data_IF_127077243893
#
_entry.id   IF_127077243893
#
_cell.length_a   1.000
_cell.length_b   1.000
_cell.length_c   1.000
_cell.angle_alpha   90.00
_cell.angle_beta   90.00
_cell.angle_gamma   90.00
#
_symmetry.space_group_name_H-M   'P 1'
#
loop_
_entity.id
_entity.type
_entity.pdbx_description
1 polymer ?
#
# COMPACT_ATOMS: atom_id res chain seq x y z
N UNK A 1 -17.14 43.61 -11.15
CA UNK A 1 -16.92 42.49 -9.42
C UNK A 1 -16.34 41.33 -10.59
N UNK A 2 -15.15 41.04 -10.13
CA UNK A 2 -14.79 39.34 -11.12
C UNK A 2 -14.72 38.80 -10.01
N UNK A 3 -15.61 37.44 -11.02
CA UNK A 3 -15.57 36.02 -11.04
C UNK A 3 -14.79 35.46 -12.27
N UNK A 4 -13.66 35.57 -12.13
CA UNK A 4 -13.01 34.72 -12.91
C UNK A 4 -11.37 34.26 -12.61
N UNK A 5 -10.90 32.81 -11.87
CA UNK A 5 -9.74 32.77 -11.35
C UNK A 5 -9.19 30.92 -11.10
N UNK A 6 -10.60 30.50 -11.07
CA UNK A 6 -10.60 29.30 -10.40
C UNK A 6 -10.70 27.51 -11.60
N UNK A 7 -11.33 27.97 -12.45
CA UNK A 7 -11.30 27.14 -13.52
C UNK A 7 -10.28 26.89 -14.71
N UNK A 8 -8.91 27.78 -14.59
CA UNK A 8 -8.41 27.69 -15.19
C UNK A 8 -7.00 26.61 -15.32
N UNK A 9 -7.18 26.51 -13.95
CA UNK A 9 -6.18 25.58 -12.74
C UNK A 9 -6.03 24.40 -12.84
N UNK A 10 -7.74 23.89 -13.11
CA UNK A 10 -8.37 22.39 -13.26
C UNK A 10 -8.06 22.38 -14.40
N UNK A 11 -8.17 22.78 -15.55
CA UNK A 11 -7.89 22.78 -16.95
C UNK A 11 -6.63 22.52 -16.99
N UNK A 12 -5.15 23.08 -16.36
CA UNK A 12 -3.90 23.40 -16.67
C UNK A 12 -3.94 20.89 -15.99
N UNK A 13 -3.75 20.59 -15.15
CA UNK A 13 -3.91 19.59 -14.65
C UNK A 13 -4.35 18.61 -15.39
N UNK A 14 -5.85 18.66 -16.60
CA UNK A 14 -6.11 17.95 -17.30
C UNK A 14 -5.68 17.91 -18.90
N UNK A 15 -4.58 19.23 -18.82
CA UNK A 15 -4.09 19.07 -20.10
C UNK A 15 -2.65 18.26 -20.12
N UNK A 16 -2.47 18.31 -18.91
CA UNK A 16 -0.54 17.17 -18.64
C UNK A 16 -1.04 16.16 -19.08
N UNK A 17 -2.70 15.73 -18.49
CA UNK A 17 -2.83 14.22 -18.92
C UNK A 17 -3.06 13.45 -20.44
N UNK A 18 -3.29 14.53 -21.39
CA UNK A 18 -4.09 14.40 -22.28
C UNK A 18 -3.47 14.30 -23.72
N UNK A 19 -2.39 14.68 -23.94
CA UNK A 19 -1.10 14.97 -24.93
C UNK A 19 -0.59 13.49 -25.09
N UNK A 20 -1.03 12.32 -25.44
CA UNK A 20 -1.08 11.79 -26.36
C UNK A 20 -1.82 10.60 -27.43
N UNK A 21 -2.60 11.81 -28.24
CA UNK A 21 -3.75 10.36 -28.85
C UNK A 21 -2.97 10.33 -30.29
N UNK A 22 -2.62 9.02 -30.19
CA UNK A 22 -2.45 8.50 -31.79
C UNK A 22 -1.23 7.68 -32.44
N UNK A 23 -1.49 6.66 -32.63
CA UNK A 23 -1.12 5.52 -33.75
C UNK A 23 -2.06 4.24 -33.59
N UNK A 24 -2.85 4.29 -34.49
CA UNK A 24 -3.53 3.09 -34.48
C UNK A 24 -2.16 1.98 -35.26
N UNK A 25 -2.49 0.53 -34.74
CA UNK A 25 -2.03 -0.57 -35.69
C UNK A 25 -2.43 -1.81 -34.54
N UNK A 26 -3.01 -2.66 -35.33
CA UNK A 26 -3.54 -3.97 -35.84
C UNK A 26 -3.39 -4.87 -35.07
N UNK A 27 -4.17 -5.67 -34.60
CA UNK A 27 -4.12 -6.86 -33.77
C UNK A 27 -3.73 -8.36 -34.01
N UNK A 28 -3.29 -8.86 -33.35
CA UNK A 28 -2.78 -10.49 -33.59
C UNK A 28 -2.69 -10.72 -32.56
N UNK A 29 -3.77 -12.30 -32.33
CA UNK A 29 -3.75 -12.98 -31.62
C UNK A 29 -2.74 -13.94 -31.62
N UNK A 30 -2.31 -14.95 -30.48
CA UNK A 30 -2.40 -16.20 -29.33
C UNK A 30 -1.56 -16.70 -28.89
N UNK A 31 -1.95 -17.38 -27.57
CA UNK A 31 -1.80 -18.22 -27.11
C UNK A 31 -0.32 -18.78 -26.49
N UNK A 32 -0.71 -19.06 -24.91
CA UNK A 32 0.03 -20.04 -24.25
C UNK A 32 1.59 -19.32 -23.26
N UNK A 33 1.61 -19.65 -21.81
CA UNK A 33 2.80 -19.54 -21.05
C UNK A 33 3.03 -18.49 -20.24
N UNK A 34 2.79 -18.75 -18.69
CA UNK A 34 3.23 -18.13 -17.66
C UNK A 34 4.82 -17.54 -18.18
N UNK A 35 4.87 -16.36 -18.40
CA UNK A 35 6.24 -15.94 -17.89
C UNK A 35 6.03 -14.72 -18.18
N UNK A 36 6.62 -13.67 -17.47
CA UNK A 36 7.24 -12.04 -17.41
C UNK A 36 6.27 -11.13 -17.85
N UNK A 37 5.01 -10.43 -17.15
CA UNK A 37 4.33 -9.50 -17.25
C UNK A 37 5.12 -8.18 -18.30
N UNK A 38 5.11 -8.51 -20.12
CA UNK A 38 5.40 -7.79 -20.49
C UNK A 38 5.28 -6.23 -20.34
N UNK A 39 5.74 -5.59 -19.66
CA UNK A 39 5.51 -4.17 -19.63
C UNK A 39 4.78 -3.80 -20.97
N UNK A 40 3.74 -2.86 -21.10
CA UNK A 40 3.75 -1.48 -21.93
C UNK A 40 4.38 -0.13 -21.36
N UNK A 41 5.58 -0.75 -21.06
CA UNK A 41 6.03 1.04 -20.87
C UNK A 41 6.17 1.74 -22.31
N UNK A 42 5.65 1.95 -23.11
CA UNK A 42 5.71 3.25 -24.07
C UNK A 42 5.92 4.37 -23.01
N UNK A 43 7.38 4.90 -22.50
CA UNK A 43 8.02 6.08 -22.86
C UNK A 43 8.98 5.75 -23.23
N UNK A 44 9.07 6.00 -24.37
CA UNK A 44 10.78 6.12 -24.84
C UNK A 44 12.01 6.71 -24.21
N UNK A 45 13.39 6.66 -24.59
CA UNK A 45 14.05 7.02 -23.81
C UNK A 45 14.16 8.23 -24.54
N UNK A 46 13.11 9.35 -24.25
CA UNK A 46 13.32 10.89 -24.66
C UNK A 46 14.36 11.06 -24.16
N UNK A 47 15.41 11.41 -24.73
CA UNK A 47 16.71 12.37 -24.70
C UNK A 47 15.99 12.79 -23.84
N UNK A 48 17.04 13.29 -21.82
CA UNK A 48 16.68 14.28 -21.33
C UNK A 48 17.66 15.36 -22.26
N UNK A 49 17.24 16.52 -22.38
CA UNK A 49 17.88 17.51 -23.30
C UNK A 49 19.03 17.90 -22.14
N UNK A 50 20.34 17.89 -23.16
CA UNK A 50 21.51 18.58 -22.34
C UNK A 50 21.41 19.83 -21.77
N UNK A 51 21.42 20.13 -20.68
CA UNK A 51 22.11 21.09 -19.68
C UNK A 51 23.43 20.75 -19.18
N UNK A 52 24.88 20.70 -19.87
CA UNK A 52 26.09 20.43 -19.27
C UNK A 52 26.39 19.09 -19.89
N UNK A 53 26.14 18.54 -20.86
CA UNK A 53 26.87 17.55 -21.82
C UNK A 53 26.86 16.20 -21.06
N UNK A 54 26.29 15.79 -19.87
CA UNK A 54 26.51 14.70 -19.08
C UNK A 54 25.64 13.50 -19.52
N UNK A 55 26.19 12.43 -20.40
CA UNK A 55 25.74 11.44 -21.06
C UNK A 55 25.71 10.21 -20.07
N UNK A 56 24.43 10.20 -19.27
CA UNK A 56 24.06 9.25 -18.37
C UNK A 56 23.52 7.94 -19.40
N UNK A 57 23.64 8.02 -19.93
CA UNK A 57 23.40 6.99 -21.16
C UNK A 57 24.40 5.92 -21.11
N UNK A 58 25.81 6.52 -21.33
CA UNK A 58 26.94 6.06 -21.44
C UNK A 58 27.53 5.66 -20.32
N UNK A 59 27.33 6.63 -19.29
CA UNK A 59 27.50 6.12 -17.61
C UNK A 59 26.82 4.63 -17.36
N UNK A 60 25.41 4.54 -17.61
CA UNK A 60 24.69 3.38 -17.36
C UNK A 60 25.36 2.20 -17.88
N UNK A 61 25.78 2.29 -18.91
CA UNK A 61 26.64 1.43 -19.60
C UNK A 61 27.85 1.01 -19.06
N UNK A 62 28.82 2.31 -18.37
CA UNK A 62 30.24 1.78 -17.76
C UNK A 62 29.64 1.28 -16.63
N UNK A 63 28.59 1.97 -16.16
CA UNK A 63 28.88 1.09 -14.45
C UNK A 63 27.53 -0.05 -14.70
N UNK A 64 27.45 -0.94 -16.00
CA UNK A 64 27.15 -1.80 -15.90
C UNK A 64 25.78 -2.20 -15.18
N UNK A 65 24.84 -1.07 -15.50
CA UNK A 65 23.36 -1.64 -15.17
C UNK A 65 22.61 -2.26 -16.18
N UNK A 66 21.34 -2.78 -15.58
CA UNK A 66 20.50 -3.39 -16.25
C UNK A 66 19.81 -2.28 -16.04
N UNK A 67 18.70 -2.38 -17.22
CA UNK A 67 17.53 -2.01 -17.69
C UNK A 67 16.45 -1.01 -16.65
N UNK A 68 16.62 -2.20 -15.73
CA UNK A 68 16.17 -1.77 -14.59
C UNK A 68 16.19 -1.26 -12.76
N UNK A 69 17.63 -1.65 -12.91
CA UNK A 69 18.54 -0.42 -12.13
C UNK A 69 19.14 1.01 -13.24
N UNK A 70 18.89 0.93 -14.30
CA UNK A 70 18.72 2.44 -14.56
C UNK A 70 17.51 3.64 -14.47
N UNK A 71 16.72 2.66 -14.51
CA UNK A 71 14.97 2.94 -14.38
C UNK A 71 15.08 3.67 -12.56
N UNK A 72 15.71 2.59 -11.87
CA UNK A 72 16.07 2.93 -10.52
C UNK A 72 17.18 4.28 -10.24
N UNK A 73 17.88 3.90 -11.05
CA UNK A 73 18.81 5.37 -10.39
C UNK A 73 18.33 6.35 -11.29
N UNK A 74 17.56 6.52 -12.54
CA UNK A 74 16.63 7.51 -13.15
C UNK A 74 15.52 8.53 -11.91
N UNK A 75 14.94 7.76 -11.38
CA UNK A 75 13.99 7.62 -10.13
C UNK A 75 14.82 8.72 -9.61
N UNK A 76 16.36 8.17 -9.28
CA UNK A 76 16.72 9.15 -8.14
C UNK A 76 16.79 10.38 -8.37
N UNK A 77 17.47 10.32 -9.64
CA UNK A 77 17.89 11.60 -10.26
C UNK A 77 16.73 12.54 -10.12
N UNK A 78 15.80 12.09 -10.75
CA UNK A 78 14.48 13.25 -11.01
C UNK A 78 14.09 13.33 -9.54
N UNK A 79 14.33 12.78 -8.30
CA UNK A 79 14.14 13.22 -6.96
C UNK A 79 15.09 14.36 -6.48
N UNK A 80 16.26 13.69 -6.35
CA UNK A 80 17.62 15.05 -5.98
C UNK A 80 17.28 16.28 -6.78
N UNK A 81 17.51 15.69 -7.82
CA UNK A 81 17.46 17.18 -8.82
C UNK A 81 15.88 17.99 -8.91
N UNK A 82 15.30 17.42 -8.23
CA UNK A 82 13.90 18.14 -8.45
C UNK A 82 13.91 19.55 -7.25
N UNK A 83 13.85 21.06 -8.15
CA UNK A 83 14.00 22.01 -7.20
C UNK A 83 13.07 22.75 -6.36
N UNK A 84 12.07 22.00 -6.96
CA UNK A 84 10.44 22.28 -6.99
C UNK A 84 9.93 21.10 -5.33
N UNK A 85 10.56 20.54 -5.11
CA UNK A 85 10.32 19.98 -4.18
C UNK A 85 11.01 20.09 -3.16
N UNK A 86 10.96 20.88 -2.39
CA UNK A 86 12.02 21.58 -0.83
C UNK A 86 11.69 20.31 0.30
N UNK A 87 12.89 20.03 0.63
CA UNK A 87 12.80 19.15 1.63
C UNK A 87 13.40 19.69 2.67
N UNK A 88 13.56 19.61 4.32
CA UNK A 88 14.49 19.93 5.22
C UNK A 88 14.85 19.03 6.28
N UNK A 89 16.00 18.77 6.81
CA UNK A 89 16.31 18.21 7.71
C UNK A 89 15.44 18.41 9.57
N UNK A 90 16.49 17.54 10.05
CA UNK A 90 15.63 17.83 11.24
C UNK A 90 16.07 19.22 12.12
N UNK A 91 17.02 19.52 11.78
CA UNK A 91 17.58 21.21 12.22
C UNK A 91 16.80 22.14 11.33
N UNK A 92 15.71 21.64 10.25
CA UNK A 92 15.22 22.73 9.61
C UNK A 92 15.89 23.75 8.37
N UNK A 93 17.42 22.85 8.05
CA UNK A 93 18.31 23.16 6.82
C UNK A 93 17.64 22.49 5.82
N UNK A 94 17.31 23.03 5.15
CA UNK A 94 17.19 22.77 3.24
C UNK A 94 18.64 21.97 3.26
N UNK A 95 17.43 20.51 2.92
CA UNK A 95 18.75 19.27 2.25
C UNK A 95 18.75 19.90 0.59
N UNK A 96 20.11 19.36 0.22
CA UNK A 96 20.57 19.48 -1.09
C UNK A 96 19.90 19.42 -2.28
N UNK A 97 19.63 20.23 -3.06
CA UNK A 97 18.97 19.80 -4.21
C UNK A 97 20.44 19.52 -4.84
N UNK A 98 20.09 18.78 -5.89
CA UNK A 98 21.81 18.15 -6.90
C UNK A 98 21.35 18.90 -7.95
N UNK A 99 22.01 19.00 -9.10
CA UNK A 99 22.38 19.09 -10.13
C UNK A 99 22.49 18.23 -11.30
N UNK A 100 22.57 18.03 -12.14
CA UNK A 100 23.35 16.85 -13.16
C UNK A 100 24.25 16.06 -12.89
N UNK A 101 25.23 17.42 -13.03
CA UNK A 101 26.85 17.17 -12.48
C UNK A 101 27.19 16.52 -11.14
N UNK A 102 26.73 17.17 -10.05
CA UNK A 102 26.59 16.68 -8.73
C UNK A 102 26.18 14.86 -8.62
N UNK A 103 24.87 14.75 -9.37
CA UNK A 103 24.65 13.63 -9.49
C UNK A 103 25.12 12.74 -10.33
N UNK A 104 26.21 13.08 -11.37
CA UNK A 104 26.90 12.64 -12.19
C UNK A 104 27.82 11.69 -10.76
N UNK A 105 28.78 13.24 -10.25
CA UNK A 105 29.89 12.50 -9.55
C UNK A 105 29.30 11.94 -8.57
N UNK A 106 28.20 11.79 -8.16
CA UNK A 106 27.42 10.80 -7.30
C UNK A 106 27.92 9.44 -6.91
N UNK A 107 27.10 8.91 -8.57
CA UNK A 107 27.44 7.93 -9.24
C UNK A 107 28.68 7.76 -9.48
N UNK A 108 29.05 8.07 -10.24
CA UNK A 108 30.85 8.02 -10.83
C UNK A 108 31.78 7.81 -9.95
N UNK A 109 31.77 8.42 -9.11
CA UNK A 109 32.99 9.03 -8.19
C UNK A 109 32.51 8.20 -6.47
N UNK A 110 31.68 9.09 -6.13
CA UNK A 110 31.36 8.21 -4.57
C UNK A 110 30.90 7.08 -4.34
N UNK A 111 29.78 6.82 -5.25
CA UNK A 111 29.44 4.92 -5.33
C UNK A 111 30.37 4.40 -6.04
N UNK A 112 31.00 4.96 -7.16
CA UNK A 112 31.27 3.82 -8.36
C UNK A 112 30.32 2.57 -9.26
N UNK A 113 30.68 1.82 -9.72
CA UNK A 113 29.86 0.86 -10.67
C UNK A 113 29.33 0.05 -9.43
N UNK A 114 30.08 -0.92 -8.58
CA UNK A 114 29.53 -1.83 -7.96
C UNK A 114 28.43 -1.39 -6.77
N UNK A 115 28.66 0.13 -5.91
CA UNK A 115 27.70 0.56 -5.12
C UNK A 115 26.50 1.29 -5.67
N UNK A 116 27.10 1.70 -6.84
CA UNK A 116 25.46 1.74 -7.87
C UNK A 116 24.79 1.22 -8.12
N UNK A 117 25.32 0.21 -8.36
CA UNK A 117 24.29 -1.27 -8.66
C UNK A 117 23.14 -1.73 -7.08
N UNK A 118 23.94 -2.08 -6.16
CA UNK A 118 23.44 -2.09 -5.26
C UNK A 118 22.77 -1.21 -4.45
N UNK A 119 23.12 0.15 -4.57
CA UNK A 119 21.67 1.25 -4.49
C UNK A 119 20.43 1.22 -5.40
N UNK A 120 20.73 1.00 -6.49
CA UNK A 120 20.08 0.61 -7.64
C UNK A 120 19.18 -0.60 -7.30
N UNK A 121 19.33 -1.76 -7.19
CA UNK A 121 18.68 -2.60 -6.26
C UNK A 121 17.77 -2.42 -5.18
N UNK A 122 18.25 -1.96 -4.39
CA UNK A 122 17.49 -0.97 -3.05
C UNK A 122 16.12 -0.38 -3.26
N UNK A 123 16.62 1.01 -3.98
CA UNK A 123 15.66 2.21 -4.11
C UNK A 123 14.69 1.11 -5.43
N UNK A 124 14.80 0.21 -6.22
CA UNK A 124 14.03 -0.47 -6.91
C UNK A 124 12.97 -1.06 -6.59
N UNK A 125 13.34 -1.64 -5.09
CA UNK A 125 12.35 -2.38 -4.54
C UNK A 125 10.79 -1.57 -4.44
N UNK A 126 10.52 -0.83 -4.46
CA UNK A 126 9.32 -0.26 -4.33
C UNK A 126 8.44 0.45 -5.83
N UNK A 127 9.16 0.30 -6.67
CA UNK A 127 9.03 0.60 -7.95
C UNK A 127 7.86 -0.57 -8.46
N UNK A 128 7.59 -1.26 -8.32
CA UNK A 128 6.67 -2.27 -8.98
C UNK A 128 5.19 -2.05 -8.06
N UNK A 129 5.63 -1.70 -6.77
CA UNK A 129 4.57 -1.63 -5.98
C UNK A 129 4.00 0.25 -6.79
N UNK A 130 5.10 1.02 -6.34
CA UNK A 130 4.17 2.04 -7.19
C UNK A 130 3.75 2.72 -8.35
N UNK A 131 4.14 1.95 -8.94
CA UNK A 131 4.03 2.16 -10.68
C UNK A 131 2.60 0.90 -10.56
N UNK A 132 2.41 -0.03 -9.80
CA UNK A 132 0.87 -0.92 -9.66
C UNK A 132 -0.19 0.04 -9.42
N UNK A 133 0.28 0.89 -7.93
CA UNK A 133 -0.66 1.48 -7.37
C UNK A 133 -1.08 2.87 -8.42
N UNK A 134 -0.34 3.80 -8.97
CA UNK A 134 -0.65 4.76 -10.09
C UNK A 134 -1.39 4.02 -11.44
N UNK A 135 -0.99 2.89 -12.01
CA UNK A 135 -1.57 2.08 -12.91
C UNK A 135 -3.50 1.90 -12.09
N UNK A 136 -3.58 1.50 -10.77
CA UNK A 136 -4.47 1.21 -10.49
C UNK A 136 -5.66 2.37 -9.86
N UNK A 137 -5.05 3.51 -9.76
CA UNK A 137 -5.76 5.25 -9.24
C UNK A 137 -6.21 5.40 -10.93
N UNK A 138 -5.37 5.17 -11.90
CA UNK A 138 -5.71 5.27 -13.22
C UNK A 138 -6.89 4.59 -14.09
N UNK A 139 -7.30 3.12 -13.21
CA UNK A 139 -8.63 2.94 -13.81
C UNK A 139 -9.79 3.09 -12.87
N UNK A 140 -9.82 3.69 -12.02
CA UNK A 140 -10.79 3.91 -11.21
C UNK A 140 -11.82 5.32 -12.37
N UNK A 141 -13.18 4.93 -11.98
CA UNK A 141 -13.88 5.32 -12.78
C UNK A 141 -14.55 6.26 -12.09
N UNK A 142 -15.17 6.64 -10.78
CA UNK A 142 -15.55 7.31 -9.88
C UNK A 142 -14.57 8.33 -9.61
N UNK A 143 -14.83 9.50 -10.02
CA UNK A 143 -14.19 11.01 -9.80
C UNK A 143 -13.55 11.34 -8.32
N UNK A 144 -14.76 11.06 -7.64
CA UNK A 144 -14.61 11.38 -5.68
C UNK A 144 -13.32 10.73 -5.08
N UNK A 145 -13.81 8.67 -5.51
CA UNK A 145 -12.74 7.78 -5.03
C UNK A 145 -11.47 7.45 -5.58
N UNK A 146 -11.22 8.50 -7.25
CA UNK A 146 -10.04 8.40 -7.95
C UNK A 146 -9.18 9.84 -7.00
N UNK A 147 -10.08 10.53 -6.70
CA UNK A 147 -9.13 12.30 -6.17
C UNK A 147 -8.57 11.60 -4.83
N UNK A 148 -9.73 10.72 -3.64
CA UNK A 148 -9.45 10.40 -2.60
C UNK A 148 -7.64 9.37 -2.80
N UNK A 149 -8.19 8.69 -3.57
CA UNK A 149 -7.22 7.45 -3.90
C UNK A 149 -5.24 8.47 -4.58
N UNK A 150 -6.05 9.26 -5.24
CA UNK A 150 -4.79 9.89 -6.00
C UNK A 150 -4.09 11.03 -4.98
N UNK A 151 -4.94 11.47 -4.06
CA UNK A 151 -4.19 12.33 -2.59
C UNK A 151 -3.22 10.83 -1.98
N UNK A 152 -3.28 10.11 -1.91
CA UNK A 152 -3.22 8.71 -0.94
C UNK A 152 -1.50 8.63 -1.63
N UNK A 153 -1.73 8.42 -2.98
CA UNK A 153 -0.65 7.87 -3.92
C UNK A 153 0.17 9.38 -3.41
N UNK A 154 0.10 10.63 -3.91
CA UNK A 154 0.79 11.82 -3.72
C UNK A 154 1.31 11.81 -2.33
N UNK A 155 0.62 11.59 -1.31
CA UNK A 155 1.26 11.29 0.00
C UNK A 155 2.32 10.24 0.00
N UNK A 156 2.22 9.19 -0.32
CA UNK A 156 3.39 8.10 -0.58
C UNK A 156 4.19 8.06 -1.04
N UNK A 157 4.25 9.06 -2.06
CA UNK A 157 5.33 9.29 -3.33
C UNK A 157 5.81 10.38 -2.32
N UNK A 158 5.43 11.08 -2.06
CA UNK A 158 5.88 12.39 -1.49
C UNK A 158 6.59 12.37 -0.13
N UNK A 159 6.53 11.43 0.57
CA UNK A 159 7.50 10.35 1.77
C UNK A 159 8.07 9.60 1.12
N UNK A 160 7.85 8.80 0.12
CA UNK A 160 9.42 8.14 -0.32
C UNK A 160 10.28 9.10 -0.83
N UNK A 161 9.70 10.16 -1.53
CA UNK A 161 11.22 11.04 -2.44
C UNK A 161 11.93 11.80 -1.39
N UNK A 162 10.71 12.50 -0.17
CA UNK A 162 11.84 12.72 0.91
C UNK A 162 12.33 11.71 1.54
N UNK A 163 12.40 10.52 1.98
CA UNK A 163 13.05 9.75 2.52
C UNK A 163 14.29 10.02 1.57
N UNK A 164 14.19 9.56 0.35
CA UNK A 164 15.47 9.79 -0.57
C UNK A 164 16.61 10.87 -0.27
N UNK A 165 15.82 12.42 -0.50
CA UNK A 165 16.45 13.19 -0.46
C UNK A 165 17.48 13.33 0.63
N UNK A 166 16.89 12.84 1.66
CA UNK A 166 17.45 12.97 3.21
C UNK A 166 18.54 11.80 3.44
N UNK A 167 18.72 10.47 2.80
CA UNK A 167 19.46 9.81 3.17
C UNK A 167 20.56 10.36 2.05
N UNK A 168 20.34 11.27 1.33
CA UNK A 168 21.36 11.95 -0.15
C UNK A 168 21.99 13.14 0.39
N UNK A 169 21.55 13.49 1.47
CA UNK A 169 21.79 14.77 1.88
C UNK A 169 23.56 15.19 1.76
N UNK A 170 24.25 14.39 2.54
CA UNK A 170 25.25 14.16 2.61
C UNK A 170 26.00 12.89 1.18
N UNK A 171 26.82 13.67 0.31
CA UNK A 171 27.09 12.66 -0.95
C UNK A 171 27.82 11.53 0.06
N UNK A 172 29.06 11.71 0.80
CA UNK A 172 29.74 10.69 1.49
C UNK A 172 29.15 9.73 2.35
N UNK A 173 28.39 10.34 2.44
CA UNK A 173 27.61 8.87 3.57
C UNK A 173 26.07 8.65 2.53
N UNK A 174 25.51 9.31 1.70
CA UNK A 174 24.69 8.46 0.84
C UNK A 174 24.63 7.27 0.49
N UNK A 175 25.92 6.25 0.15
CA UNK A 175 25.96 4.66 0.17
C UNK A 175 25.30 4.14 1.61
N UNK A 176 25.60 4.62 2.61
CA UNK A 176 25.74 4.15 3.73
C UNK A 176 24.22 4.17 3.73
N UNK A 177 23.78 5.11 4.15
CA UNK A 177 22.13 5.64 4.20
C UNK A 177 21.43 5.08 3.50
N UNK A 178 21.65 4.80 2.08
CA UNK A 178 20.49 4.12 1.47
C UNK A 178 20.87 2.57 1.29
N UNK A 179 21.85 1.79 1.77
CA UNK A 179 22.26 0.31 2.33
C UNK A 179 22.00 -0.16 3.03
N UNK A 180 22.94 0.67 3.89
CA UNK A 180 23.20 0.01 5.65
C UNK A 180 21.77 0.45 6.86
N UNK A 181 21.46 1.74 7.02
CA UNK A 181 20.63 2.36 7.58
C UNK A 181 19.23 1.50 7.96
N UNK A 182 19.32 1.71 9.36
CA UNK A 182 18.19 0.15 9.53
C UNK A 182 16.55 0.93 9.39
N UNK A 183 16.90 2.75 9.62
CA UNK A 183 16.03 3.39 9.98
C UNK A 183 14.99 3.53 7.98
N UNK A 184 16.57 3.68 7.15
CA UNK A 184 16.15 3.82 5.55
C UNK A 184 15.34 2.21 5.00
N UNK A 185 15.58 1.26 5.65
CA UNK A 185 15.07 -0.30 4.98
C UNK A 185 13.90 -0.24 5.59
N UNK A 186 13.30 0.48 6.77
CA UNK A 186 12.43 0.68 7.40
C UNK A 186 11.19 1.42 6.70
N UNK A 187 11.76 3.04 6.52
CA UNK A 187 10.98 3.62 5.83
C UNK A 187 10.75 3.42 4.22
N UNK A 188 11.42 2.45 3.81
CA UNK A 188 11.56 1.94 2.18
C UNK A 188 10.14 0.82 2.45
N UNK A 189 10.38 0.23 3.25
CA UNK A 189 9.13 -0.67 3.72
C UNK A 189 8.12 -0.02 3.55
N UNK A 190 7.39 0.80 4.80
CA UNK A 190 6.77 1.54 4.96
C UNK A 190 6.56 2.20 3.85
N UNK A 191 6.63 2.89 2.60
CA UNK A 191 6.66 3.27 1.27
C UNK A 191 5.69 2.25 0.66
N UNK A 192 6.59 1.19 0.29
CA UNK A 192 5.98 -0.36 -0.53
C UNK A 192 4.54 -0.43 -0.01
N UNK A 193 4.40 -0.51 1.66
CA UNK A 193 2.95 -0.93 2.50
C UNK A 193 2.39 -0.34 1.99
N UNK A 194 2.12 1.59 2.16
CA UNK A 194 1.38 2.42 1.33
C UNK A 194 1.11 2.42 -0.22
N UNK A 195 2.09 1.66 -1.01
CA UNK A 195 1.66 1.87 -2.12
C UNK A 195 0.39 0.74 -2.47
N UNK A 196 1.21 -0.70 -1.75
CA UNK A 196 0.24 -1.61 -2.33
C UNK A 196 -1.20 -1.34 -1.63
N UNK A 197 -1.03 -0.78 -0.78
CA UNK A 197 -2.69 -0.82 0.15
C UNK A 197 -3.29 -0.17 -0.95
N UNK A 198 -3.14 0.96 -2.00
CA UNK A 198 -3.78 1.61 -2.69
C UNK A 198 -4.19 0.71 -3.83
N UNK A 199 -3.27 -0.07 -4.46
CA UNK A 199 -3.46 -1.08 -5.41
C UNK A 199 -5.12 -2.24 -5.04
N UNK A 200 -4.49 -2.54 -3.69
CA UNK A 200 -5.51 -3.09 -2.75
C UNK A 200 -6.97 -2.50 -2.85
N UNK A 201 -6.76 -1.11 -2.61
CA UNK A 201 -7.99 -0.24 -2.33
C UNK A 201 -8.91 -0.20 -3.90
N UNK A 202 -8.26 0.25 -4.50
CA UNK A 202 -9.09 -0.07 -5.96
C UNK A 202 -9.39 -1.34 -6.16
N UNK A 203 -8.99 -2.49 -6.13
CA UNK A 203 -9.45 -3.71 -5.90
C UNK A 203 -10.53 -3.70 -5.39
N UNK A 204 -10.93 -2.94 -3.84
CA UNK A 204 -11.47 -3.14 -3.21
C UNK A 204 -13.24 -2.41 -3.68
N UNK A 205 -13.10 -1.20 -4.45
CA UNK A 205 -14.05 -0.51 -5.17
C UNK A 205 -14.40 -1.16 -5.96
N UNK A 206 -13.54 -2.00 -7.08
CA UNK A 206 -14.13 -2.48 -8.11
C UNK A 206 -14.67 -3.19 -7.51
N UNK A 207 -14.98 -4.03 -6.57
CA UNK A 207 -15.63 -5.48 -6.00
C UNK A 207 -16.52 -5.69 -5.39
N UNK A 208 -16.46 -4.53 -4.35
CA UNK A 208 -17.28 -4.85 -3.05
C UNK A 208 -18.23 -3.70 -3.48
N UNK A 209 -17.20 -2.19 -3.28
CA UNK A 209 -18.12 -0.63 -3.43
C UNK A 209 -19.34 -0.35 -4.31
N UNK A 210 -19.10 -1.11 -5.37
CA UNK A 210 -20.04 -1.38 -6.62
C UNK A 210 -21.25 -1.68 -6.52
N UNK A 211 -20.64 -3.22 -5.89
CA UNK A 211 -22.09 -4.32 -5.65
C UNK A 211 -22.41 -3.89 -4.04
N UNK A 212 -22.61 -3.42 -3.02
CA UNK A 212 -22.93 -2.96 -2.07
C UNK A 212 -23.44 -1.50 -1.92
N UNK A 213 -23.06 -0.43 -2.54
CA UNK A 213 -23.00 0.81 -2.47
C UNK A 213 -22.87 1.47 -1.42
N UNK A 214 -21.85 1.25 -0.70
CA UNK A 214 -20.90 1.61 0.29
C UNK A 214 -20.82 3.37 0.67
N UNK A 215 -21.40 3.52 1.83
CA UNK A 215 -20.62 4.58 2.18
C UNK A 215 -19.18 5.33 2.79
N UNK A 216 -18.60 6.03 3.00
CA UNK A 216 -17.18 6.79 3.49
C UNK A 216 -17.28 5.74 4.83
N UNK A 217 -18.33 5.79 5.66
CA UNK A 217 -17.85 5.08 6.76
C UNK A 217 -18.10 3.26 7.05
N UNK A 218 -18.90 2.62 6.46
CA UNK A 218 -18.74 1.36 5.50
C UNK A 218 -17.40 1.08 5.15
N UNK A 219 -16.74 2.04 4.39
CA UNK A 219 -15.75 1.68 3.32
C UNK A 219 -14.50 1.54 4.56
N UNK A 220 -14.32 2.38 5.45
CA UNK A 220 -13.49 2.83 6.36
C UNK A 220 -13.70 1.05 6.82
N UNK A 221 -14.63 0.94 8.06
CA UNK A 221 -14.86 -0.61 8.65
C UNK A 221 -14.26 -1.74 7.59
N UNK A 222 -14.83 -1.92 6.11
CA UNK A 222 -13.86 -2.78 5.47
C UNK A 222 -12.15 -2.04 5.23
N UNK A 223 -12.18 -1.64 5.60
CA UNK A 223 -10.54 -1.40 5.25
C UNK A 223 -10.04 -1.63 6.50
N UNK A 224 -10.68 -1.82 8.03
CA UNK A 224 -9.87 -1.81 9.05
C UNK A 224 -10.34 -3.62 8.73
N UNK A 225 -11.35 -4.36 8.67
CA UNK A 225 -11.59 -6.08 8.45
C UNK A 225 -10.24 -6.48 7.39
N UNK A 226 -9.86 -5.43 6.75
CA UNK A 226 -9.09 -6.02 6.01
C UNK A 226 -7.31 -6.36 6.30
N UNK A 227 -7.40 -4.88 6.72
CA UNK A 227 -6.02 -4.64 7.54
C UNK A 227 -5.94 -6.05 8.33
N UNK A 228 -6.84 -5.97 9.38
CA UNK A 228 -6.43 -7.17 10.55
C UNK A 228 -6.43 -8.54 9.91
N UNK A 229 -7.06 -8.88 8.78
CA UNK A 229 -6.98 -9.94 8.30
C UNK A 229 -6.01 -10.48 7.44
N UNK A 230 -5.30 -9.09 6.44
CA UNK A 230 -4.42 -9.66 5.29
C UNK A 230 -3.29 -10.20 6.01
N UNK A 231 -2.25 -10.75 5.33
CA UNK A 231 -0.82 -11.17 6.05
C UNK A 231 -0.83 -11.79 7.10
N UNK A 232 -2.55 -12.20 7.49
CA UNK A 232 -2.52 -13.48 8.75
C UNK A 232 -1.90 -15.48 7.87
N UNK A 233 -1.05 -15.26 8.92
CA UNK A 233 -0.56 -16.48 8.34
C UNK A 233 -1.67 -17.61 9.08
N UNK A 234 -2.17 -18.62 8.46
CA UNK A 234 -3.63 -19.17 8.29
C UNK A 234 -2.64 -20.63 8.24
N UNK A 235 -2.83 -22.00 8.80
CA UNK A 235 -2.66 -23.43 8.68
C UNK A 235 -4.04 -23.69 7.40
N UNK A 236 -3.86 -23.96 6.40
CA UNK A 236 -4.72 -24.20 5.50
C UNK A 236 -4.76 -25.62 5.21
N UNK A 237 -5.63 -26.81 5.76
CA UNK A 237 -6.25 -28.58 5.17
C UNK A 237 -6.36 -28.11 3.53
N UNK A 238 -5.54 -28.24 2.42
CA UNK A 238 -6.24 -28.29 1.63
C UNK A 238 -7.04 -29.58 1.36
N UNK A 239 -8.74 -29.52 1.18
CA UNK A 239 -9.49 -30.02 0.68
C UNK A 239 -9.42 -30.83 -0.97
N UNK A 240 -8.62 -32.44 -0.37
CA UNK A 240 -8.06 -33.30 -2.00
C UNK A 240 -9.71 -33.01 -3.00
N UNK A 241 -10.60 -32.54 -2.88
CA UNK A 241 -11.65 -33.11 -3.73
C UNK A 241 -11.80 -32.72 -4.94
N UNK A 242 -10.94 -31.47 -5.38
CA UNK A 242 -11.18 -30.93 -6.84
C UNK A 242 -10.15 -31.37 -8.06
N UNK A 243 -9.40 -31.94 -7.21
CA UNK A 243 -8.46 -32.35 -8.25
C UNK A 243 -8.58 -34.27 -8.41
N UNK A 244 -9.26 -34.75 -8.35
CA UNK A 244 -9.58 -35.81 -9.09
C UNK A 244 -10.93 -36.20 -9.70
N UNK A 245 -11.37 -35.97 -10.84
CA UNK A 245 -12.30 -36.70 -11.36
C UNK A 245 -11.55 -38.20 -12.44
N UNK A 246 -10.72 -38.52 -11.39
CA UNK A 246 -10.35 -40.10 -11.95
C UNK A 246 -10.51 -40.90 -10.36
N UNK A 247 -10.72 -42.20 -10.16
CA UNK A 247 -10.59 -42.78 -9.53
C UNK A 247 -9.65 -44.05 -9.44
N UNK A 248 -8.27 -43.30 -8.55
CA UNK A 248 -7.62 -44.55 -8.04
C UNK A 248 -7.39 -44.57 -6.55
N UNK A 249 -7.27 -45.69 -5.97
CA UNK A 249 -6.91 -45.84 -4.51
C UNK A 249 -6.42 -45.40 -3.61
N UNK A 250 -7.33 -46.50 -2.55
CA UNK A 250 -6.59 -45.90 -0.97
C UNK A 250 -5.41 -46.16 -0.60
N UNK A 251 -4.54 -45.13 -0.62
CA UNK A 251 -3.55 -45.39 0.46
C UNK A 251 -2.92 -43.64 0.75
N UNK A 252 -3.07 -43.62 1.86
CA UNK A 252 -2.36 -42.27 2.86
C UNK A 252 -2.50 -40.72 2.25
N UNK A 253 -3.81 -40.27 2.38
CA UNK A 253 -4.28 -39.07 2.41
C UNK A 253 -3.19 -38.80 4.22
N UNK A 254 -2.03 -38.47 3.70
CA UNK A 254 -1.43 -37.44 4.58
C UNK A 254 -1.92 -36.26 4.48
N UNK A 255 -2.60 -35.81 5.53
CA UNK A 255 -3.03 -33.81 5.23
C UNK A 255 -1.43 -33.31 5.42
N UNK A 256 -1.17 -32.78 4.06
CA UNK A 256 -0.29 -31.55 4.36
C UNK A 256 -0.58 -30.52 4.58
N UNK A 257 -0.74 -30.00 5.61
CA UNK A 257 -0.73 -28.59 6.30
C UNK A 257 0.38 -27.78 5.73
N UNK A 258 0.15 -26.93 4.73
CA UNK A 258 0.59 -25.44 4.69
C UNK A 258 -0.21 -24.24 4.86
N UNK A 259 1.19 -23.68 5.70
CA UNK A 259 0.96 -22.51 6.15
C UNK A 259 0.17 -21.55 5.00
N UNK A 260 -0.39 -20.94 4.60
CA UNK A 260 -0.97 -20.17 3.39
C UNK A 260 -1.40 -18.87 4.17
N UNK A 261 -0.95 -17.86 3.22
CA UNK A 261 -0.87 -16.30 3.97
C UNK A 261 -2.25 -15.76 3.21
N UNK A 262 -3.24 -14.97 4.57
CA UNK A 262 -4.51 -14.68 4.05
C UNK A 262 -4.28 -13.66 2.97
N UNK A 263 -4.58 -13.01 1.39
CA UNK A 263 -4.31 -12.52 0.28
C UNK A 263 -5.15 -11.59 0.16
N UNK A 264 -4.91 -10.40 -0.11
CA UNK A 264 -6.04 -9.24 -0.75
C UNK A 264 -6.99 -10.36 -1.42
N UNK A 265 -6.56 -11.03 -2.29
CA UNK A 265 -7.55 -11.53 -3.06
C UNK A 265 -8.67 -12.69 -2.50
N UNK A 266 -8.30 -13.44 -1.56
CA UNK A 266 -8.95 -13.75 -0.50
C UNK A 266 -10.04 -13.18 0.26
N UNK A 267 -9.44 -12.03 0.95
CA UNK A 267 -10.37 -11.24 1.64
C UNK A 267 -11.39 -10.59 0.31
N UNK A 268 -11.23 -10.40 -0.53
CA UNK A 268 -12.41 -9.92 -2.20
C UNK A 268 -12.61 -10.82 -2.46
N UNK A 269 -12.67 -12.09 -2.38
CA UNK A 269 -13.20 -13.02 -2.94
C UNK A 269 -14.21 -13.64 -1.91
N UNK A 270 -14.54 -13.33 -0.57
CA UNK A 270 -15.19 -13.66 0.54
C UNK A 270 -16.21 -12.88 0.86
N UNK A 271 -15.85 -11.12 0.57
CA UNK A 271 -16.91 -9.95 0.68
C UNK A 271 -17.03 -10.04 -0.44
N UNK A 272 -17.00 -9.94 -1.50
CA UNK A 272 -17.39 -10.24 -2.88
C UNK A 272 -18.74 -11.15 -3.55
N UNK A 273 -18.47 -12.38 -2.77
CA UNK A 273 -18.94 -13.55 -2.95
C UNK A 273 -20.06 -13.99 -2.48
N UNK A 274 -20.73 -15.02 -2.76
CA UNK A 274 -21.94 -15.43 -2.06
C UNK A 274 -21.98 -15.44 -0.41
N UNK A 275 -21.07 -15.27 0.30
CA UNK A 275 -21.03 -15.70 1.86
C UNK A 275 -21.83 -14.31 2.07
N UNK A 276 -21.62 -13.32 1.31
CA UNK A 276 -22.55 -12.12 1.82
C UNK A 276 -23.57 -11.65 0.61
N UNK A 277 -24.66 -11.33 1.32
CA UNK A 277 -25.87 -10.58 0.44
C UNK A 277 -26.14 -9.72 0.73
N UNK A 278 -26.77 -8.39 0.42
CA UNK A 278 -26.52 -7.33 0.94
C UNK A 278 -27.58 -6.67 2.40
N UNK A 279 -28.26 -7.72 3.05
CA UNK A 279 -28.55 -7.78 4.21
C UNK A 279 -27.91 -8.46 5.30
N UNK A 280 -27.14 -9.05 4.63
CA UNK A 280 -25.92 -9.73 6.00
C UNK A 280 -24.95 -9.11 5.86
N UNK A 281 -24.35 -8.64 4.77
CA UNK A 281 -23.06 -7.51 4.63
C UNK A 281 -23.88 -6.31 5.53
N UNK A 282 -24.21 -5.84 5.40
CA UNK A 282 -25.04 -4.54 6.22
C UNK A 282 -24.86 -5.27 7.42
N UNK A 283 -25.43 -6.03 8.44
CA UNK A 283 -25.42 -6.74 9.47
C UNK A 283 -24.14 -6.53 10.49
N UNK A 284 -22.73 -6.73 9.50
CA UNK A 284 -21.75 -7.23 9.57
C UNK A 284 -21.54 -5.69 9.93
N UNK A 285 -21.01 -5.20 8.88
CA UNK A 285 -20.74 -4.10 8.72
C UNK A 285 -21.20 -2.82 9.85
N UNK A 286 -22.57 -2.91 10.42
CA UNK A 286 -23.17 -2.20 11.56
C UNK A 286 -22.64 -2.42 12.93
N UNK A 287 -22.45 -4.14 13.13
CA UNK A 287 -21.77 -4.54 14.12
C UNK A 287 -20.55 -4.13 14.13
N UNK A 288 -19.54 -4.03 12.99
CA UNK A 288 -18.14 -3.57 13.22
C UNK A 288 -17.88 -2.31 13.43
N UNK A 289 -18.69 -1.93 13.02
CA UNK A 289 -18.80 0.01 13.17
C UNK A 289 -19.23 0.48 14.39
N UNK A 290 -20.26 -0.43 15.22
CA UNK A 290 -20.73 -0.20 16.92
C UNK A 290 -19.30 -0.49 17.71
N UNK A 291 -18.91 -1.13 17.39
CA UNK A 291 -17.38 -1.66 18.35
C UNK A 291 -16.27 -0.83 17.59
N UNK A 292 -16.21 -0.59 16.74
CA UNK A 292 -15.05 0.39 16.79
C UNK A 292 -15.42 2.25 16.82
N UNK A 293 -16.80 2.37 16.91
CA UNK A 293 -16.87 3.28 18.08
C UNK A 293 -17.28 3.35 19.36
N UNK A 294 -17.17 2.59 20.30
CA UNK A 294 -17.28 2.16 21.36
C UNK A 294 -15.24 2.29 21.62
N UNK A 295 -15.22 1.41 20.83
CA UNK A 295 -13.37 1.54 20.96
C UNK A 295 -12.93 2.70 20.95
N UNK A 296 -13.44 3.59 19.87
CA UNK A 296 -12.65 5.54 19.85
C UNK A 296 -13.45 5.98 21.20
N UNK A 297 -14.33 5.60 21.27
CA UNK A 297 -14.63 6.33 22.92
C UNK A 297 -14.10 5.90 23.84
N UNK A 298 -13.51 4.60 24.22
CA UNK A 298 -12.85 4.28 25.11
C UNK A 298 -11.91 4.77 25.02
N UNK A 299 -10.94 4.86 24.12
CA UNK A 299 -9.68 5.81 24.06
C UNK A 299 -9.66 7.15 24.30
N UNK A 300 -10.30 7.42 23.67
CA UNK A 300 -10.86 8.78 23.97
C UNK A 300 -10.57 9.24 25.47
N UNK A 301 -11.91 8.41 26.22
CA UNK A 301 -12.24 8.79 27.62
C UNK A 301 -10.68 8.37 28.58
N UNK A 302 -10.00 7.50 28.19
CA UNK A 302 -8.39 6.96 28.66
C UNK A 302 -7.98 8.23 28.26
N UNK A 303 -6.84 8.82 27.61
CA UNK A 303 -6.71 9.87 27.12
C UNK A 303 -6.71 10.93 27.97
N UNK A 304 -8.05 11.27 28.65
CA UNK A 304 -7.92 12.54 29.32
C UNK A 304 -7.94 12.13 30.79
N UNK A 305 -7.45 11.15 31.22
CA UNK A 305 -6.84 10.76 32.53
C UNK A 305 -6.00 11.07 32.75
N UNK A 306 -5.40 11.85 34.10
CA UNK A 306 -4.42 12.30 34.97
C UNK A 306 -3.59 11.53 35.55
N UNK A 307 -4.23 10.88 36.74
CA UNK A 307 -3.78 10.02 37.23
C UNK A 307 -2.91 8.90 35.90
N UNK A 308 -1.44 8.50 36.11
CA UNK A 308 -0.72 8.02 34.88
C UNK A 308 -0.55 6.61 35.78
N UNK A 309 -0.85 5.73 36.80
CA UNK A 309 -1.40 4.83 37.27
C UNK A 309 -2.72 4.14 37.19
N UNK A 310 -3.60 5.04 37.24
CA UNK A 310 -4.93 4.75 36.47
C UNK A 310 -5.44 4.43 34.95
N UNK A 311 -4.61 5.54 34.51
CA UNK A 311 -4.56 5.33 32.99
C UNK A 311 -3.87 4.36 32.43
N UNK A 312 -2.09 3.90 32.58
CA UNK A 312 -1.49 2.83 32.70
C UNK A 312 -2.55 1.74 32.44
N UNK A 313 -2.74 1.59 34.10
CA UNK A 313 -3.90 0.26 33.70
C UNK A 313 -5.23 -0.06 33.23
N UNK A 314 -5.82 1.26 32.55
CA UNK A 314 -6.84 1.15 31.67
C UNK A 314 -6.42 0.89 29.88
N UNK A 315 -5.26 1.26 29.78
CA UNK A 315 -4.94 1.43 28.61
C UNK A 315 -4.22 -0.21 28.50
N UNK A 316 -3.97 -1.10 29.87
CA UNK A 316 -3.75 -2.30 29.24
C UNK A 316 -4.80 -3.21 29.38
N UNK A 317 -5.89 -3.08 30.34
CA UNK A 317 -7.64 -3.33 29.77
C UNK A 317 -7.66 -2.99 28.76
N UNK A 318 -7.72 -1.70 27.77
CA UNK A 318 -8.52 -1.84 26.24
C UNK A 318 -7.35 -2.42 25.01
N UNK A 319 -6.24 -2.44 25.57
CA UNK A 319 -4.67 -3.08 24.50
C UNK A 319 -5.49 -4.89 24.82
N UNK A 320 -5.74 -5.42 25.95
CA UNK A 320 -6.23 -6.51 25.85
C UNK A 320 -7.60 -7.10 25.08
N UNK A 321 -8.66 -6.48 25.55
CA UNK A 321 -9.73 -6.01 24.18
C UNK A 321 -9.88 -5.97 23.10
N UNK A 322 -8.83 -5.02 22.70
CA UNK A 322 -8.25 -4.75 21.33
C UNK A 322 -7.58 -5.85 20.53
N UNK A 323 -6.55 -6.66 21.31
CA UNK A 323 -6.31 -7.62 20.76
C UNK A 323 -6.59 -8.70 20.83
N UNK A 324 -7.29 -9.04 22.05
CA UNK A 324 -8.18 -10.18 21.43
C UNK A 324 -9.54 -10.01 20.24
N UNK A 325 -9.99 -8.95 20.15
CA UNK A 325 -11.08 -8.73 19.27
C UNK A 325 -10.51 -8.69 17.92
N UNK A 326 -9.17 -8.49 17.95
CA UNK A 326 -8.60 -8.18 16.35
C UNK A 326 -8.32 -10.12 16.11
N UNK A 327 -7.95 -10.67 16.84
CA UNK A 327 -7.69 -12.22 17.04
C UNK A 327 -9.04 -13.07 16.28
N UNK A 328 -9.82 -12.96 17.06
CA UNK A 328 -11.40 -13.24 16.49
C UNK A 328 -12.09 -12.96 15.28
N UNK A 329 -11.69 -11.36 14.73
CA UNK A 329 -11.62 -11.21 13.60
C UNK A 329 -10.38 -12.20 12.64
N UNK A 330 -9.62 -12.45 13.15
CA UNK A 330 -8.65 -13.44 12.15
C UNK A 330 -9.23 -14.49 12.03
N UNK A 331 -9.38 -15.27 13.30
CA UNK A 331 -10.09 -16.75 13.42
C UNK A 331 -11.43 -16.84 12.65
N UNK A 332 -12.13 -15.52 12.85
CA UNK A 332 -13.45 -15.34 11.63
C UNK A 332 -13.43 -16.06 10.37
N UNK A 333 -12.11 -15.18 9.88
CA UNK A 333 -11.57 -15.43 8.39
C UNK A 333 -10.62 -16.92 8.52
N UNK A 334 -10.87 -17.35 9.31
CA UNK A 334 -9.54 -18.68 9.47
C UNK A 334 -10.80 -19.61 8.69
N UNK A 335 -10.16 -20.77 7.72
CA UNK A 335 -10.98 -21.44 6.71
C UNK A 335 -12.60 -21.92 6.01
N UNK A 336 -12.67 -20.63 4.99
CA UNK A 336 -13.58 -20.23 4.25
C UNK A 336 -14.20 -21.61 3.79
N UNK A 337 -13.75 -23.21 3.84
CA UNK A 337 -14.10 -24.06 2.98
C UNK A 337 -14.88 -25.26 3.76
N UNK A 338 -14.73 -24.97 5.08
CA UNK A 338 -15.82 -25.81 5.86
C UNK A 338 -17.06 -24.90 5.63
N UNK A 339 -18.25 -25.36 5.18
CA UNK A 339 -19.42 -24.46 4.59
C UNK A 339 -19.05 -22.94 4.91
N UNK A 340 -19.07 -22.09 4.15
CA UNK A 340 -19.74 -20.94 3.51
C UNK A 340 -20.77 -20.27 4.13
N UNK A 341 -21.52 -20.68 5.32
CA UNK A 341 -22.54 -20.43 5.97
C UNK A 341 -22.83 -19.93 7.30
N UNK A 342 -21.14 -19.61 7.66
CA UNK A 342 -20.82 -19.35 9.15
C UNK A 342 -20.20 -18.08 8.67
N UNK A 343 -19.47 -17.60 8.26
CA UNK A 343 -18.13 -16.50 8.78
C UNK A 343 -19.28 -14.84 8.99
N UNK A 344 -20.50 -15.00 8.40
CA UNK A 344 -21.45 -13.66 8.57
C UNK A 344 -21.72 -13.57 10.11
N UNK A 345 -22.41 -15.06 10.37
CA UNK A 345 -22.68 -15.17 11.51
C UNK A 345 -21.56 -14.73 13.06
N UNK A 346 -20.38 -15.37 12.94
CA UNK A 346 -19.01 -15.35 13.60
C UNK A 346 -18.97 -13.75 13.80
N UNK A 347 -18.78 -13.12 12.72
CA UNK A 347 -18.75 -11.46 12.66
C UNK A 347 -19.96 -10.68 13.39
N UNK A 348 -21.43 -10.57 13.32
CA UNK A 348 -22.07 -10.69 13.89
C UNK A 348 -22.27 -10.82 15.03
N UNK A 349 -21.54 -12.37 15.65
CA UNK A 349 -21.78 -12.30 17.08
C UNK A 349 -20.71 -12.16 18.01
N UNK A 350 -19.78 -10.95 17.75
CA UNK A 350 -18.81 -10.45 18.21
C UNK A 350 -19.26 -9.33 19.15
N UNK A 351 -18.96 -9.67 20.58
CA UNK A 351 -19.68 -8.84 21.10
C UNK A 351 -18.80 -7.55 21.86
N UNK A 352 -17.74 -7.30 21.29
CA UNK A 352 -16.92 -6.66 21.84
C UNK A 352 -17.32 -4.56 22.37
N UNK A 353 -18.05 -4.31 21.71
CA UNK A 353 -18.98 -2.86 22.07
C UNK A 353 -19.07 -2.84 23.24
N UNK A 354 -19.85 -3.21 24.12
CA UNK A 354 -19.91 -3.66 25.41
C UNK A 354 -18.90 -3.92 26.33
N UNK A 355 -17.56 -4.20 25.93
CA UNK A 355 -16.31 -4.67 27.24
C UNK A 355 -15.51 -3.17 26.58
N UNK A 356 -15.77 -2.26 25.86
CA UNK A 356 -15.25 -1.31 25.28
C UNK A 356 -16.06 0.32 25.81
N UNK A 357 -17.47 -0.19 26.28
CA UNK A 357 -18.68 0.81 26.59
C UNK A 357 -17.95 0.72 28.62
N UNK A 358 -17.47 -0.42 28.75
CA UNK A 358 -17.15 -1.11 30.40
C UNK A 358 -16.19 -0.30 30.96
N UNK A 359 -14.88 -0.21 30.17
CA UNK A 359 -13.41 0.30 30.00
C UNK A 359 -13.69 2.33 29.54
N UNK A 360 -14.87 2.29 28.94
CA UNK A 360 -15.08 4.22 29.18
C UNK A 360 -15.92 4.48 29.97
N UNK A 361 -16.65 3.83 30.87
CA UNK A 361 -17.32 3.87 32.09
C UNK A 361 -16.48 4.33 33.04
N UNK A 362 -15.44 2.90 33.40
CA UNK A 362 -14.55 3.11 34.45
C UNK A 362 -13.19 4.01 34.02
N UNK A 363 -13.17 4.85 32.80
CA UNK A 363 -12.25 5.90 33.01
C UNK A 363 -12.92 7.18 32.79
N UNK A 364 -14.39 7.37 32.82
CA UNK A 364 -15.05 8.76 33.59
C UNK A 364 -15.32 8.66 35.13
N UNK A 365 -15.02 7.33 35.50
CA UNK A 365 -15.49 7.00 37.33
C UNK A 365 -14.09 7.51 37.95
N UNK A 366 -12.43 7.91 36.91
CA UNK A 366 -11.86 7.93 38.00
C UNK A 366 -11.22 9.52 37.48
N UNK A 367 -12.38 10.30 36.64
CA UNK A 367 -11.89 11.65 36.06
C UNK A 367 -12.94 12.38 37.55
#
# INVERSE_FOLDING_TARGET
MDMKSNKSKVLLVLLLVSCNVDKKGTVSSSVDGYHNASFPMNRAFVSVGNHNNVRFDELFVKLNLTDYQARAVLCLKNVLTDSRFVVRDADGVRVKTYDEFDFYKLLSITFGAVRTQTVAENIAVIFNAKASAEAAVAKVQDVTKKDALSKRFVSANNYYEKVLKLACDDPNQAYDNLTNDSNFAKLIVDAKVKFEAIDIDVALISKIDYKFNLTDEETRVINYLRDVVVNSKFIMFRNVRECFKKPRHKEDHKHLSKFEIYTVNNFHYVMSGSVFNTDKFRMVIQNIMNILEARAEARAAISIINDRAEKDKLNDDYLKVDNDYTQELKAAFYNPAEENVELWHKLIALSYADKFKQIKAKAHAIN
#
